data_IF_407672690016
#
_entry.id   IF_407672690016
#
_cell.length_a   1.000
_cell.length_b   1.000
_cell.length_c   1.000
_cell.angle_alpha   90.00
_cell.angle_beta   90.00
_cell.angle_gamma   90.00
#
_symmetry.space_group_name_H-M   'P 1'
#
loop_
_entity.id
_entity.type
_entity.pdbx_description
1 polymer ?
#
# COMPACT_ATOMS: atom_id res chain seq x y z
N UNK A 1 -57.17 -27.08 -72.03
CA UNK A 1 -57.74 -27.15 -70.91
C UNK A 1 -56.79 -28.10 -70.17
N UNK A 2 -55.86 -28.59 -70.39
CA UNK A 2 -55.18 -29.87 -70.00
C UNK A 2 -53.70 -28.94 -69.31
N UNK A 3 -53.34 -27.70 -70.32
CA UNK A 3 -52.04 -27.12 -69.67
C UNK A 3 -52.82 -26.04 -68.83
N UNK A 4 -54.01 -25.39 -69.27
CA UNK A 4 -54.40 -24.58 -67.61
C UNK A 4 -54.19 -25.18 -66.36
N UNK A 5 -55.15 -26.71 -65.60
CA UNK A 5 -55.31 -27.40 -65.15
C UNK A 5 -53.59 -27.44 -64.59
N UNK A 6 -52.57 -28.42 -65.28
CA UNK A 6 -51.21 -28.60 -65.10
C UNK A 6 -50.46 -26.99 -64.30
N UNK A 7 -50.48 -25.62 -64.71
CA UNK A 7 -50.90 -24.88 -64.23
C UNK A 7 -51.48 -23.82 -63.19
N UNK A 8 -52.58 -24.47 -62.80
CA UNK A 8 -52.91 -24.20 -61.54
C UNK A 8 -52.59 -24.86 -60.58
N UNK A 9 -52.38 -26.07 -60.62
CA UNK A 9 -51.75 -27.42 -59.49
C UNK A 9 -50.12 -26.48 -59.59
N UNK A 10 -49.46 -26.26 -60.52
CA UNK A 10 -48.19 -26.02 -60.30
C UNK A 10 -48.11 -24.50 -59.43
N UNK A 11 -49.38 -23.49 -59.26
CA UNK A 11 -49.29 -22.26 -58.97
C UNK A 11 -49.73 -22.57 -57.72
N UNK A 12 -50.59 -23.75 -57.15
CA UNK A 12 -51.29 -24.31 -55.72
C UNK A 12 -50.11 -24.65 -55.11
N UNK A 13 -49.42 -25.43 -55.63
CA UNK A 13 -48.01 -26.00 -55.29
C UNK A 13 -46.39 -24.97 -54.81
N UNK A 14 -46.95 -23.90 -55.35
CA UNK A 14 -45.54 -22.82 -54.88
C UNK A 14 -46.40 -22.24 -53.78
N UNK A 15 -47.59 -21.84 -54.16
CA UNK A 15 -48.71 -20.84 -52.79
C UNK A 15 -48.39 -21.61 -51.48
N UNK A 16 -48.54 -22.93 -51.30
CA UNK A 16 -48.17 -23.67 -50.37
C UNK A 16 -46.75 -23.46 -49.53
N UNK A 17 -45.96 -23.54 -50.64
CA UNK A 17 -44.60 -23.64 -50.13
C UNK A 17 -44.24 -22.25 -49.93
N UNK A 18 -44.86 -21.19 -50.47
CA UNK A 18 -44.98 -19.75 -49.97
C UNK A 18 -45.11 -19.71 -48.80
N UNK A 19 -46.03 -20.04 -48.27
CA UNK A 19 -46.57 -20.21 -47.11
C UNK A 19 -45.92 -20.63 -45.87
N UNK A 20 -45.37 -21.72 -46.50
CA UNK A 20 -44.55 -22.35 -45.45
C UNK A 20 -43.19 -21.88 -45.04
N UNK A 21 -42.58 -21.05 -45.90
CA UNK A 21 -41.84 -20.17 -46.02
C UNK A 21 -42.22 -18.67 -44.97
N UNK A 22 -42.87 -18.09 -45.22
CA UNK A 22 -43.65 -17.17 -44.32
C UNK A 22 -43.57 -17.50 -43.22
N UNK A 23 -43.89 -18.79 -42.79
CA UNK A 23 -44.44 -19.23 -41.48
C UNK A 23 -42.55 -19.46 -40.66
N UNK A 24 -41.87 -19.75 -41.55
CA UNK A 24 -40.35 -19.95 -41.17
C UNK A 24 -40.00 -18.20 -40.69
N UNK A 25 -40.61 -17.29 -41.90
CA UNK A 25 -40.02 -15.98 -41.89
C UNK A 25 -40.29 -15.69 -40.32
N UNK A 26 -41.08 -16.01 -40.21
CA UNK A 26 -42.41 -15.13 -38.98
C UNK A 26 -41.40 -15.56 -37.58
N UNK A 27 -41.24 -17.56 -37.68
CA UNK A 27 -40.22 -17.76 -36.75
C UNK A 27 -39.17 -17.17 -36.18
N UNK A 28 -38.31 -16.99 -37.06
CA UNK A 28 -37.11 -16.68 -37.21
C UNK A 28 -37.28 -14.75 -36.62
N UNK A 29 -38.18 -13.99 -37.21
CA UNK A 29 -38.61 -12.70 -36.66
C UNK A 29 -38.72 -12.41 -35.32
N UNK A 30 -39.54 -13.58 -34.52
CA UNK A 30 -39.87 -13.90 -33.12
C UNK A 30 -39.21 -13.79 -32.30
N UNK A 31 -37.90 -14.88 -32.95
CA UNK A 31 -37.00 -15.37 -32.48
C UNK A 31 -36.14 -14.66 -32.61
N UNK A 32 -35.34 -13.10 -33.31
CA UNK A 32 -34.78 -12.30 -33.33
C UNK A 32 -35.17 -11.20 -32.20
N UNK A 33 -36.42 -10.68 -32.24
CA UNK A 33 -37.00 -10.14 -31.17
C UNK A 33 -36.66 -10.43 -30.09
N UNK A 34 -37.14 -11.45 -29.68
CA UNK A 34 -36.24 -12.45 -28.48
C UNK A 34 -35.35 -12.17 -27.96
N UNK A 35 -34.17 -12.32 -29.12
CA UNK A 35 -32.57 -11.95 -28.65
C UNK A 35 -32.73 -10.73 -28.76
N UNK A 36 -33.26 -9.82 -29.39
CA UNK A 36 -32.67 -8.09 -29.19
C UNK A 36 -33.44 -8.00 -27.80
N UNK A 37 -34.31 -8.05 -27.34
CA UNK A 37 -34.65 -8.55 -25.66
C UNK A 37 -33.72 -8.56 -24.93
N UNK A 38 -33.14 -9.69 -24.86
CA UNK A 38 -32.26 -10.41 -24.00
C UNK A 38 -31.32 -9.57 -23.85
N UNK A 39 -30.98 -9.42 -24.98
CA UNK A 39 -29.35 -8.92 -25.43
C UNK A 39 -29.84 -7.10 -24.61
N UNK A 40 -30.69 -6.64 -24.96
CA UNK A 40 -31.01 -4.97 -23.98
C UNK A 40 -31.07 -5.53 -22.75
N UNK A 41 -31.88 -6.28 -21.71
CA UNK A 41 -31.66 -6.55 -20.89
C UNK A 41 -29.97 -7.06 -20.34
N UNK A 42 -29.79 -7.39 -21.03
CA UNK A 42 -28.09 -8.05 -21.18
C UNK A 42 -27.10 -6.66 -20.76
N UNK A 43 -26.83 -5.61 -21.58
CA UNK A 43 -26.69 -4.46 -21.55
C UNK A 43 -26.97 -3.77 -20.60
N UNK A 44 -28.00 -3.75 -20.07
CA UNK A 44 -28.57 -2.91 -18.40
C UNK A 44 -27.57 -3.16 -17.94
N UNK A 45 -28.01 -4.66 -17.50
CA UNK A 45 -26.83 -5.41 -16.16
C UNK A 45 -25.81 -4.79 -16.23
N UNK A 46 -25.06 -4.83 -17.69
CA UNK A 46 -23.56 -4.60 -17.32
C UNK A 46 -23.22 -3.08 -17.55
N UNK A 47 -23.87 -2.41 -17.60
CA UNK A 47 -23.97 -0.90 -17.67
C UNK A 47 -24.32 -0.80 -15.92
N UNK A 48 -24.85 -1.41 -15.19
CA UNK A 48 -25.12 -1.33 -13.66
C UNK A 48 -24.28 -1.52 -12.86
N UNK A 49 -23.67 -2.84 -13.62
CA UNK A 49 -22.31 -3.09 -13.07
C UNK A 49 -21.17 -2.45 -13.13
N UNK A 50 -21.23 -2.08 -13.93
CA UNK A 50 -19.62 -0.97 -14.51
C UNK A 50 -20.07 0.23 -13.25
N UNK A 51 -21.13 0.95 -13.73
CA UNK A 51 -21.21 1.77 -12.39
C UNK A 51 -20.88 1.74 -10.87
N UNK A 52 -21.37 0.55 -10.62
CA UNK A 52 -20.47 -0.07 -9.46
C UNK A 52 -19.05 -0.21 -8.95
N UNK A 53 -18.66 -1.02 -9.97
CA UNK A 53 -17.00 -1.12 -10.35
C UNK A 53 -17.22 0.38 -10.17
N UNK A 54 -16.91 1.44 -10.89
CA UNK A 54 -16.37 2.62 -11.36
C UNK A 54 -16.71 3.05 -9.67
N UNK A 55 -17.67 3.44 -8.72
CA UNK A 55 -17.93 3.47 -7.52
C UNK A 55 -16.98 3.52 -6.90
N UNK A 56 -16.95 2.25 -6.41
CA UNK A 56 -16.14 1.46 -5.62
C UNK A 56 -14.45 1.58 -5.58
N UNK A 57 -14.30 1.67 -6.91
CA UNK A 57 -12.83 2.13 -7.79
C UNK A 57 -12.42 3.33 -7.34
N UNK A 58 -13.13 4.24 -7.19
CA UNK A 58 -13.03 6.01 -6.71
C UNK A 58 -13.01 5.66 -4.99
N UNK A 59 -14.32 5.15 -4.88
CA UNK A 59 -14.25 5.03 -3.29
C UNK A 59 -12.31 4.57 -2.65
N UNK A 60 -12.05 3.33 -3.11
CA UNK A 60 -11.02 2.69 -3.39
C UNK A 60 -9.89 3.89 -2.82
N UNK A 61 -9.59 4.50 -4.52
CA UNK A 61 -8.53 4.90 -4.58
C UNK A 61 -8.76 6.37 -3.62
N UNK A 62 -9.73 6.99 -3.56
CA UNK A 62 -9.76 7.84 -2.02
C UNK A 62 -9.19 7.53 -1.13
N UNK A 63 -9.65 6.28 -0.71
CA UNK A 63 -9.15 5.66 0.82
C UNK A 63 -7.80 5.42 0.69
N UNK A 64 -7.25 5.02 -0.29
CA UNK A 64 -5.86 4.55 -0.58
C UNK A 64 -4.88 5.90 -0.54
N UNK A 65 -5.78 6.92 -1.11
CA UNK A 65 -4.95 8.43 -1.30
C UNK A 65 -4.56 8.87 0.30
N UNK A 66 -5.81 8.93 1.35
CA UNK A 66 -5.91 9.44 2.34
C UNK A 66 -5.39 8.52 3.12
N UNK A 67 -5.00 7.00 3.13
CA UNK A 67 -3.75 6.49 3.66
C UNK A 67 -2.19 6.63 3.06
N UNK A 68 -2.10 6.38 2.53
CA UNK A 68 -0.51 7.37 1.71
C UNK A 68 -0.36 9.04 2.82
N UNK A 69 -1.00 9.56 2.82
CA UNK A 69 -0.84 11.08 2.86
C UNK A 69 -0.40 10.68 4.57
N UNK A 70 -1.14 9.93 5.22
CA UNK A 70 -1.13 9.62 6.48
C UNK A 70 0.22 8.66 6.75
N UNK A 71 0.19 7.90 6.26
CA UNK A 71 1.89 6.74 6.17
C UNK A 71 3.31 7.84 5.82
N UNK A 72 2.74 8.74 4.95
CA UNK A 72 3.91 9.56 4.95
C UNK A 72 4.20 10.96 5.86
N UNK A 73 3.18 11.38 6.55
CA UNK A 73 3.00 12.06 7.73
C UNK A 73 3.86 11.46 9.03
N UNK A 74 3.06 10.46 8.84
CA UNK A 74 3.95 9.63 10.23
C UNK A 74 5.70 9.16 9.92
N UNK A 75 5.66 8.87 8.79
CA UNK A 75 7.02 8.54 8.51
C UNK A 75 7.89 9.78 8.68
N UNK A 76 7.29 11.10 8.61
CA UNK A 76 8.25 11.96 8.38
C UNK A 76 8.13 12.87 10.17
N UNK A 77 6.81 12.41 10.78
CA UNK A 77 7.01 12.91 12.22
C UNK A 77 8.14 11.55 12.85
N UNK A 78 8.45 10.54 12.72
CA UNK A 78 9.41 9.21 13.35
C UNK A 78 10.74 9.47 13.21
N UNK A 79 10.70 10.15 11.53
CA UNK A 79 12.42 10.48 11.25
C UNK A 79 12.35 12.11 11.93
N UNK A 80 12.06 12.70 12.44
CA UNK A 80 12.11 14.25 12.85
C UNK A 80 12.27 13.85 14.51
N UNK A 81 11.57 12.54 15.14
CA UNK A 81 11.64 12.21 16.88
C UNK A 81 13.22 11.40 16.67
N UNK A 82 13.84 10.91 15.57
CA UNK A 82 14.58 9.90 15.69
C UNK A 82 15.95 10.97 15.85
N UNK A 83 15.91 12.44 15.90
CA UNK A 83 16.50 13.45 15.90
C UNK A 83 16.95 13.54 17.05
N UNK A 84 16.26 12.73 18.29
CA UNK A 84 16.21 13.24 20.05
C UNK A 84 16.99 12.18 20.06
N UNK A 85 17.92 11.43 19.03
CA UNK A 85 18.27 9.99 19.26
C UNK A 85 19.43 10.33 19.11
N UNK A 86 20.25 11.11 18.26
CA UNK A 86 21.33 11.87 18.26
C UNK A 86 22.00 12.90 19.36
N UNK A 87 20.96 13.41 19.83
CA UNK A 87 21.45 14.13 20.67
C UNK A 87 21.93 13.12 21.82
N UNK A 88 21.21 11.81 22.39
CA UNK A 88 21.35 11.25 22.99
C UNK A 88 22.84 10.84 23.27
N UNK A 89 23.36 10.11 22.00
CA UNK A 89 24.41 10.04 21.43
C UNK A 89 25.98 11.00 21.83
N UNK A 90 25.14 12.38 21.85
CA UNK A 90 26.42 13.50 21.89
C UNK A 90 26.27 13.77 23.42
N UNK A 91 24.78 13.75 24.03
CA UNK A 91 25.33 13.35 25.77
C UNK A 91 26.35 12.23 26.07
N UNK A 92 25.66 11.02 25.59
CA UNK A 92 26.66 9.92 25.96
C UNK A 92 28.11 9.80 25.83
N UNK A 93 28.33 10.71 25.11
CA UNK A 93 30.08 11.00 24.42
C UNK A 93 30.59 11.86 25.65
N UNK A 94 30.12 13.16 26.03
CA UNK A 94 30.59 13.71 26.78
C UNK A 94 30.13 13.53 28.58
N UNK A 95 29.19 12.27 28.90
CA UNK A 95 29.45 11.41 29.89
C UNK A 95 30.51 10.30 29.75
N UNK A 96 30.82 9.96 28.56
CA UNK A 96 32.31 9.45 28.45
C UNK A 96 33.39 9.62 28.93
N UNK A 97 33.32 11.04 28.53
CA UNK A 97 34.44 12.10 28.71
C UNK A 97 34.78 12.27 30.39
N UNK A 98 33.16 12.68 30.79
CA UNK A 98 33.51 13.00 32.42
C UNK A 98 33.79 11.51 33.37
N UNK A 99 33.40 10.83 33.00
CA UNK A 99 33.81 9.41 33.36
C UNK A 99 35.10 8.91 33.09
N UNK A 100 35.75 9.48 32.19
CA UNK A 100 37.71 8.75 32.16
C UNK A 100 38.27 9.86 32.95
N UNK A 101 37.65 11.38 33.24
CA UNK A 101 38.42 12.19 33.96
C UNK A 101 38.49 11.82 35.67
N UNK A 102 36.86 11.87 35.48
CA UNK A 102 36.79 11.21 37.09
C UNK A 102 37.37 10.01 37.16
N UNK A 103 37.88 9.10 36.21
CA UNK A 103 38.77 7.62 36.38
C UNK A 103 40.05 8.24 36.66
N UNK A 104 41.04 9.13 35.86
CA UNK A 104 42.27 9.67 36.10
C UNK A 104 42.18 10.48 37.59
N UNK A 105 41.49 11.03 38.04
CA UNK A 105 41.06 11.75 39.29
C UNK A 105 41.46 11.05 40.32
N UNK A 106 40.91 9.46 40.10
CA UNK A 106 40.28 8.96 41.07
C UNK A 106 41.89 8.18 41.43
N UNK A 107 42.61 7.80 39.68
CA UNK A 107 43.85 7.21 40.05
C UNK A 107 45.06 8.20 40.91
N UNK A 108 44.94 9.50 40.32
CA UNK A 108 45.99 10.69 41.25
C UNK A 108 45.52 10.67 42.69
N UNK A 109 44.05 10.46 42.95
CA UNK A 109 44.14 10.85 44.40
C UNK A 109 44.27 9.31 45.11
N UNK A 110 44.35 8.53 44.29
CA UNK A 110 45.19 6.85 45.13
C UNK A 110 46.97 7.03 45.12
N UNK A 111 47.27 7.19 44.64
CA UNK A 111 48.55 7.57 44.09
C UNK A 111 48.89 8.60 45.57
N UNK A 112 48.63 9.63 45.69
CA UNK A 112 48.44 10.85 46.83
C UNK A 112 48.32 10.07 48.22
N UNK A 113 47.31 9.48 48.03
CA UNK A 113 46.97 8.38 49.68
C UNK A 113 47.59 7.64 49.72
N UNK A 114 48.38 6.95 48.85
CA UNK A 114 49.45 5.55 48.98
C UNK A 114 50.79 6.40 49.69
N UNK A 115 50.96 8.03 49.20
CA UNK A 115 52.33 8.46 49.15
C UNK A 115 51.81 9.03 50.73
N UNK A 116 50.80 9.09 51.52
CA UNK A 116 50.78 9.99 52.75
C UNK A 116 50.58 8.83 53.53
N UNK A 117 51.36 7.55 53.83
CA UNK A 117 50.78 6.14 54.00
C UNK A 117 49.82 6.06 55.52
N UNK A 118 49.82 5.77 56.90
CA UNK A 118 49.20 5.13 57.38
C UNK A 118 47.58 6.13 57.45
N UNK A 119 48.38 7.66 57.18
CA UNK A 119 47.36 8.52 57.32
C UNK A 119 46.28 9.06 56.35
N UNK A 120 46.90 8.07 54.88
CA UNK A 120 45.95 8.20 53.67
C UNK A 120 45.35 7.43 53.66
N UNK A 121 45.36 6.01 54.61
CA UNK A 121 43.93 4.88 53.99
C UNK A 121 42.77 5.21 54.04
N UNK A 122 42.28 5.66 54.64
CA UNK A 122 40.42 6.63 54.40
C UNK A 122 40.37 6.54 53.07
N UNK A 123 41.38 7.86 52.40
CA UNK A 123 41.27 8.48 51.72
C UNK A 123 41.75 7.36 49.85
N UNK A 124 42.42 6.03 50.13
CA UNK A 124 42.58 5.30 49.15
C UNK A 124 41.42 4.29 48.88
N UNK A 125 40.86 4.03 50.32
CA UNK A 125 39.41 3.79 49.71
C UNK A 125 38.19 4.48 49.44
N UNK A 126 38.74 5.40 49.37
CA UNK A 126 37.30 6.37 48.61
C UNK A 126 37.72 6.33 47.50
N UNK A 127 38.93 6.95 47.12
CA UNK A 127 39.49 7.10 45.50
C UNK A 127 39.39 5.64 44.60
N UNK A 128 39.50 4.22 45.50
CA UNK A 128 39.59 3.08 44.59
C UNK A 128 37.96 3.22 44.49
N UNK A 129 37.16 3.62 44.89
CA UNK A 129 35.63 3.67 45.07
C UNK A 129 35.25 4.42 43.93
N UNK A 130 35.59 6.02 44.37
CA UNK A 130 35.79 6.24 42.89
C UNK A 130 35.99 5.96 41.77
N UNK A 131 37.46 5.41 41.13
CA UNK A 131 37.88 4.85 40.11
C UNK A 131 36.83 3.80 39.75
N UNK A 132 36.44 2.53 40.24
CA UNK A 132 35.51 2.00 40.54
C UNK A 132 33.95 2.23 39.94
N UNK A 133 33.51 3.18 40.21
CA UNK A 133 32.57 3.65 40.06
C UNK A 133 32.46 4.53 38.59
N UNK A 134 33.60 5.08 38.03
CA UNK A 134 33.98 5.36 36.90
C UNK A 134 34.28 4.69 35.85
N UNK A 135 34.85 3.27 36.10
CA UNK A 135 34.31 2.36 35.17
C UNK A 135 32.89 1.79 34.66
N UNK A 136 32.80 1.68 36.00
CA UNK A 136 30.38 1.03 35.73
C UNK A 136 30.07 2.06 35.00
N UNK A 137 30.39 3.43 35.06
CA UNK A 137 29.57 4.27 34.62
C UNK A 137 30.10 4.60 33.09
N UNK A 138 31.62 4.34 32.52
CA UNK A 138 32.01 4.01 30.92
C UNK A 138 31.40 2.82 30.78
N UNK A 139 31.00 1.28 31.47
CA UNK A 139 30.63 0.50 30.84
C UNK A 139 29.09 1.12 30.15
N UNK A 140 28.39 1.35 31.35
CA UNK A 140 27.29 1.57 31.09
C UNK A 140 26.98 2.47 29.93
N UNK A 141 27.54 3.48 29.90
CA UNK A 141 27.63 4.14 28.66
C UNK A 141 28.19 3.47 27.22
N UNK A 142 28.91 2.74 27.56
CA UNK A 142 29.09 1.57 26.15
C UNK A 142 27.68 1.12 25.77
N UNK A 143 26.93 0.49 27.16
CA UNK A 143 25.66 -0.02 26.49
C UNK A 143 24.79 0.23 25.87
N UNK A 144 24.60 1.90 26.74
CA UNK A 144 23.41 2.95 26.04
C UNK A 144 24.12 3.07 24.85
N UNK A 145 24.69 3.56 23.74
CA UNK A 145 25.31 3.64 23.00
C UNK A 145 25.02 2.25 21.85
N UNK A 146 25.19 1.09 22.39
CA UNK A 146 24.96 -0.19 21.49
C UNK A 146 23.02 0.15 20.89
N UNK A 147 22.82 0.59 22.04
CA UNK A 147 21.12 1.17 22.43
C UNK A 147 20.83 1.91 21.03
N UNK A 148 21.51 3.19 21.08
CA UNK A 148 21.52 3.99 20.20
C UNK A 148 21.47 3.46 18.81
N UNK A 149 22.81 2.73 18.86
CA UNK A 149 22.91 2.64 17.05
C UNK A 149 21.95 1.50 16.73
N UNK A 150 21.35 0.59 17.75
CA UNK A 150 20.14 -0.27 17.36
C UNK A 150 19.03 0.57 17.14
N UNK A 151 18.21 2.00 17.79
CA UNK A 151 17.21 2.09 17.33
C UNK A 151 17.93 2.97 15.90
N UNK A 152 18.81 4.17 15.74
CA UNK A 152 18.88 4.26 14.02
C UNK A 152 19.00 3.60 13.42
N UNK A 153 19.33 2.17 13.64
CA UNK A 153 19.42 1.20 12.27
C UNK A 153 17.76 1.04 12.35
N UNK A 154 17.18 0.61 13.15
CA UNK A 154 15.64 0.37 13.11
C UNK A 154 14.74 1.51 12.54
N UNK A 155 14.94 2.61 12.54
CA UNK A 155 14.63 3.75 12.21
C UNK A 155 14.88 3.93 10.56
N UNK A 156 16.36 3.87 10.26
CA UNK A 156 16.41 3.92 8.90
C UNK A 156 16.11 2.62 7.86
N UNK A 157 15.79 1.41 8.77
CA UNK A 157 15.18 0.71 7.65
C UNK A 157 13.61 0.64 7.94
N UNK A 158 13.13 1.21 8.76
CA UNK A 158 11.50 1.54 8.67
C UNK A 158 11.88 2.96 7.61
N UNK A 159 12.00 3.87 7.62
CA UNK A 159 12.46 4.38 6.53
C UNK A 159 12.64 4.10 4.79
N UNK A 160 13.10 3.48 4.97
CA UNK A 160 13.47 2.84 3.60
C UNK A 160 11.94 1.76 3.39
N UNK A 161 11.82 0.89 4.54
CA UNK A 161 10.16 0.51 3.85
C UNK A 161 9.19 1.60 3.69
N UNK A 162 8.85 2.58 4.37
CA UNK A 162 8.18 3.41 4.24
C UNK A 162 8.18 3.76 2.69
N UNK A 163 9.49 4.21 2.57
CA UNK A 163 9.46 5.14 0.85
C UNK A 163 9.06 3.23 -0.23
N UNK A 164 9.71 2.18 0.30
CA UNK A 164 9.27 1.26 -1.03
C UNK A 164 7.46 1.19 -0.83
N UNK A 165 6.97 1.32 0.64
CA UNK A 165 5.30 0.95 0.48
C UNK A 165 4.94 2.53 -0.21
N UNK A 166 5.14 3.45 -0.09
CA UNK A 166 4.66 4.58 -0.81
C UNK A 166 4.74 4.77 -2.34
N UNK A 167 6.31 4.19 -2.45
CA UNK A 167 6.35 4.31 -4.04
C UNK A 167 5.20 3.16 -4.72
N UNK A 168 5.41 2.27 -4.03
CA UNK A 168 4.08 0.86 -4.54
C UNK A 168 2.62 1.52 -4.45
N UNK A 169 2.49 1.88 -3.07
CA UNK A 169 1.03 2.45 -3.58
C UNK A 169 1.05 3.84 -4.72
N UNK A 170 1.92 4.73 -5.00
CA UNK A 170 1.96 5.63 -6.11
C UNK A 170 1.97 5.00 -7.28
N UNK A 171 3.14 4.40 -7.68
CA UNK A 171 2.96 4.16 -9.09
C UNK A 171 2.05 2.68 -9.49
N UNK A 172 2.02 1.83 -8.33
CA UNK A 172 1.24 1.02 -9.22
C UNK A 172 -0.59 0.37 -8.46
N UNK A 173 -0.34 1.07 -7.32
CA UNK A 173 -2.05 0.62 -7.12
C UNK A 173 -2.95 2.03 -7.24
N UNK A 174 -2.50 3.43 -7.37
CA UNK A 174 -2.95 4.37 -7.47
C UNK A 174 -3.61 4.50 -9.15
N UNK A 175 -2.23 4.07 -10.00
CA UNK A 175 -2.18 3.58 -11.27
C UNK A 175 -3.32 2.59 -12.03
N UNK A 176 -3.16 1.72 -11.00
CA UNK A 176 -4.03 0.75 -11.38
C UNK A 176 -5.95 0.90 -11.36
N UNK A 177 -6.30 1.54 -10.01
CA UNK A 177 -7.09 2.34 -10.07
C UNK A 177 -7.74 3.44 -11.43
N UNK A 178 -7.12 4.07 -11.62
CA UNK A 178 -6.81 4.87 -12.79
C UNK A 178 -7.43 4.03 -13.90
N UNK A 179 -6.47 3.04 -14.11
CA UNK A 179 -6.88 1.58 -15.42
C UNK A 179 -8.05 0.94 -15.07
N UNK A 180 -8.73 0.56 -14.19
CA UNK A 180 -10.17 0.19 -13.80
C UNK A 180 -11.21 1.29 -13.76
N UNK A 181 -11.14 2.31 -13.99
CA UNK A 181 -12.23 3.41 -13.68
C UNK A 181 -11.91 3.58 -15.24
N UNK A 182 -11.08 3.54 -16.14
CA UNK A 182 -11.53 3.78 -17.79
C UNK A 182 -11.73 2.86 -18.18
N UNK A 183 -11.56 1.51 -17.81
CA UNK A 183 -12.10 0.06 -17.95
C UNK A 183 -13.71 0.54 -17.90
N UNK A 184 -13.83 0.47 -16.55
CA UNK A 184 -15.25 0.48 -16.07
C UNK A 184 -16.13 1.88 -16.97
N UNK A 185 -15.42 3.21 -17.44
CA UNK A 185 -16.37 3.58 -18.65
C UNK A 185 -16.37 3.07 -20.37
N UNK A 186 -15.39 1.86 -20.34
CA UNK A 186 -15.50 1.38 -21.55
C UNK A 186 -16.37 0.40 -21.73
N UNK A 187 -16.65 -0.23 -20.61
CA UNK A 187 -17.63 -1.22 -19.96
C UNK A 187 -19.30 -0.49 -20.65
N UNK A 188 -19.35 0.61 -20.23
CA UNK A 188 -20.75 1.24 -20.10
C UNK A 188 -21.05 1.97 -21.78
N UNK A 189 -19.84 2.40 -22.37
CA UNK A 189 -19.88 2.86 -23.73
C UNK A 189 -20.29 1.46 -24.34
N UNK A 190 -19.75 0.36 -24.42
CA UNK A 190 -19.63 -0.99 -25.49
C UNK A 190 -20.90 -1.41 -25.01
N UNK A 191 -21.57 -1.16 -23.53
CA UNK A 191 -23.49 -2.21 -23.19
C UNK A 191 -24.07 -0.88 -23.76
N UNK A 192 -24.11 0.32 -24.18
CA UNK A 192 -24.88 1.69 -24.92
C UNK A 192 -25.10 1.11 -26.03
N UNK A 193 -23.69 1.09 -27.03
CA UNK A 193 -23.68 0.70 -28.01
C UNK A 193 -24.36 -0.15 -28.72
N UNK A 194 -24.42 -1.63 -27.46
CA UNK A 194 -25.05 -2.63 -27.93
C UNK A 194 -26.75 -3.02 -27.75
N UNK A 195 -26.51 -2.01 -26.67
CA UNK A 195 -28.62 -1.70 -26.32
C UNK A 195 -29.04 -0.85 -27.58
N UNK A 196 -28.56 -0.25 -27.85
CA UNK A 196 -28.63 0.44 -29.38
C UNK A 196 -28.67 0.12 -30.50
N UNK A 197 -27.72 -1.09 -30.87
CA UNK A 197 -27.67 -1.64 -31.92
C UNK A 197 -28.96 -3.37 -32.29
N UNK A 198 -29.96 -3.02 -31.02
CA UNK A 198 -30.70 -3.81 -30.42
C UNK A 198 -31.84 -3.87 -30.77
N UNK A 199 -32.15 -2.03 -31.30
CA UNK A 199 -33.67 -1.45 -30.82
C UNK A 199 -33.56 -0.80 -32.39
#
# INVERSE_FOLDING_TARGET
>A
SQQLAAGMEETAATTVTINENIEVIKSGADDINSMATEGARTSEAIMMRANDLRTKTVEASTKTMTMYNNVKTKAQEAIEGSKAVDKINELTGTIMEISSQTGLLALNASIEAARAGEAGRGFAVVATEIGSLADQTSKAIKDIGTIVDAVNAAVSNMAECLEETTGFLENTVLTEYKEFEQVSEQYQEDADTFKTSMN
#
